data_IF_107490969190
#
_entry.id   IF_107490969190
#
_cell.length_a   1.000
_cell.length_b   1.000
_cell.length_c   1.000
_cell.angle_alpha   90.00
_cell.angle_beta   90.00
_cell.angle_gamma   90.00
#
_symmetry.space_group_name_H-M   'P 1'
#
loop_
_entity.id
_entity.type
_entity.pdbx_description
1 polymer ?
#
# COMPACT_ATOMS: atom_id res chain seq x y z
N UNK A 1 36.34 7.90 -4.32
CA UNK A 1 36.46 6.25 -4.64
C UNK A 1 36.17 5.52 -6.20
N UNK A 2 35.83 6.33 -6.77
CA UNK A 2 36.26 6.01 -7.97
C UNK A 2 34.90 4.79 -8.45
N UNK A 3 34.18 4.86 -8.13
CA UNK A 3 32.83 3.80 -8.64
C UNK A 3 31.92 4.79 -8.55
N UNK A 4 30.76 4.58 -9.52
CA UNK A 4 29.71 5.03 -10.08
C UNK A 4 28.22 4.71 -8.91
N UNK A 5 27.32 5.82 -8.96
CA UNK A 5 26.71 5.53 -7.86
C UNK A 5 25.46 6.08 -8.52
N UNK A 6 24.30 4.73 -8.34
CA UNK A 6 23.01 5.06 -9.08
C UNK A 6 21.80 4.65 -7.89
N UNK A 7 21.06 5.80 -7.63
CA UNK A 7 19.90 5.84 -6.97
C UNK A 7 18.93 5.46 -7.71
N UNK A 8 18.62 3.74 -7.49
CA UNK A 8 17.46 3.08 -8.21
C UNK A 8 16.22 3.37 -7.91
N UNK A 9 15.11 3.97 -8.18
CA UNK A 9 13.73 3.91 -8.13
C UNK A 9 13.24 4.37 -6.94
N UNK A 10 14.04 5.44 -6.68
CA UNK A 10 13.92 5.68 -5.24
C UNK A 10 12.39 7.16 -5.00
N UNK A 11 11.34 6.94 -3.51
CA UNK A 11 10.39 7.68 -3.54
C UNK A 11 11.38 8.65 -2.97
N UNK A 12 10.77 10.15 -2.63
CA UNK A 12 11.72 10.77 -2.14
C UNK A 12 10.55 11.93 -1.91
N UNK A 13 10.71 12.70 -0.62
CA UNK A 13 10.15 13.35 0.11
C UNK A 13 8.61 12.60 0.59
N UNK A 14 7.98 13.72 1.80
CA UNK A 14 8.80 15.03 1.51
C UNK A 14 9.67 15.20 2.86
N UNK A 15 10.88 16.46 1.93
CA UNK A 15 11.97 16.73 3.13
C UNK A 15 11.70 17.99 3.83
N UNK A 16 11.67 18.27 5.03
CA UNK A 16 10.99 19.77 5.42
C UNK A 16 12.13 20.29 6.00
N UNK A 17 12.99 19.44 6.49
CA UNK A 17 13.91 20.40 7.58
C UNK A 17 14.93 21.03 6.23
N UNK A 18 15.69 22.16 6.25
CA UNK A 18 16.57 23.21 5.43
C UNK A 18 17.74 22.24 5.19
N UNK A 19 18.74 21.77 5.93
CA UNK A 19 19.72 21.21 6.23
C UNK A 19 20.02 20.05 5.68
N UNK A 20 18.71 19.28 5.75
CA UNK A 20 18.38 17.89 5.19
C UNK A 20 18.20 18.30 3.31
N UNK A 21 17.37 19.27 3.19
CA UNK A 21 17.12 19.36 1.81
C UNK A 21 18.47 19.93 1.26
N UNK A 22 19.63 20.70 1.83
CA UNK A 22 20.96 21.04 1.18
C UNK A 22 21.68 19.25 1.14
N UNK A 23 21.65 18.77 1.97
CA UNK A 23 22.20 17.39 1.97
C UNK A 23 22.05 16.74 0.77
N UNK A 24 20.39 16.44 0.83
CA UNK A 24 20.34 15.73 -0.42
C UNK A 24 20.72 15.90 -2.00
N UNK A 25 20.47 17.21 -1.92
CA UNK A 25 20.91 17.92 -3.21
C UNK A 25 22.18 18.23 -3.21
N UNK A 26 23.20 17.86 -2.27
CA UNK A 26 24.42 17.85 -2.30
C UNK A 26 25.23 16.76 -3.03
N UNK A 27 24.40 15.52 -2.24
CA UNK A 27 24.36 13.90 -2.27
C UNK A 27 23.89 13.68 -3.92
N UNK A 28 22.57 14.32 -4.30
CA UNK A 28 22.06 13.74 -5.11
C UNK A 28 22.66 14.24 -6.49
N UNK A 29 23.70 15.35 -6.43
CA UNK A 29 24.34 15.58 -7.32
C UNK A 29 25.51 15.62 -7.52
N UNK A 30 26.39 14.54 -7.08
CA UNK A 30 27.34 13.84 -7.24
C UNK A 30 26.78 12.30 -7.53
N UNK A 31 25.60 12.18 -7.79
CA UNK A 31 25.39 10.53 -8.06
C UNK A 31 25.41 10.17 -9.77
N UNK A 32 25.82 9.56 -10.26
CA UNK A 32 26.18 9.34 -11.71
C UNK A 32 24.62 9.24 -12.21
N UNK A 33 23.90 8.62 -11.99
CA UNK A 33 22.06 8.66 -12.17
C UNK A 33 21.42 8.02 -11.40
N UNK A 34 19.55 9.30 -11.04
CA UNK A 34 19.21 9.03 -9.93
C UNK A 34 17.46 8.54 -11.22
N UNK A 35 17.37 7.27 -10.78
CA UNK A 35 15.85 6.62 -10.65
C UNK A 35 14.81 7.28 -9.87
N UNK A 36 14.05 7.67 -9.66
CA UNK A 36 13.00 7.88 -8.95
C UNK A 36 11.53 7.44 -9.66
N UNK A 37 10.54 7.07 -8.81
CA UNK A 37 9.42 6.11 -9.03
C UNK A 37 8.34 6.46 -9.54
N UNK A 38 8.47 8.07 -9.03
CA UNK A 38 6.76 8.77 -9.23
C UNK A 38 7.33 10.71 -9.69
N UNK A 39 6.97 10.70 -10.43
CA UNK A 39 6.93 12.72 -10.51
C UNK A 39 7.15 14.08 -9.47
N UNK A 40 6.22 13.40 -8.31
CA UNK A 40 6.15 14.00 -7.48
C UNK A 40 8.17 13.72 -6.71
N UNK A 41 8.73 12.43 -6.14
CA UNK A 41 9.37 12.28 -6.14
C UNK A 41 10.93 13.07 -7.45
N UNK A 42 10.71 13.13 -8.51
CA UNK A 42 11.28 13.84 -9.26
C UNK A 42 11.47 15.71 -8.93
N UNK A 43 10.36 16.13 -8.91
CA UNK A 43 9.74 17.55 -8.58
C UNK A 43 9.96 17.75 -7.36
N UNK A 44 10.45 17.14 -6.25
CA UNK A 44 10.64 17.43 -4.97
C UNK A 44 12.46 17.48 -5.52
N UNK A 45 13.18 16.13 -5.86
CA UNK A 45 14.74 16.80 -6.21
C UNK A 45 14.82 17.99 -6.85
N UNK A 46 14.33 18.63 -8.04
CA UNK A 46 14.41 19.57 -8.77
C UNK A 46 14.43 20.93 -7.65
N UNK A 47 13.22 20.96 -7.04
CA UNK A 47 12.87 22.05 -6.22
C UNK A 47 14.05 21.79 -5.11
N UNK A 48 14.34 20.94 -4.82
CA UNK A 48 16.02 20.61 -4.00
C UNK A 48 17.33 21.31 -4.52
N UNK A 49 17.55 21.58 -5.74
CA UNK A 49 18.44 22.12 -6.78
C UNK A 49 19.36 20.84 -7.20
N UNK A 50 18.40 19.49 -7.12
CA UNK A 50 19.16 18.80 -7.85
C UNK A 50 19.00 18.86 -9.58
N UNK A 51 19.82 18.68 -10.18
CA UNK A 51 20.07 18.72 -11.66
C UNK A 51 19.26 17.91 -12.58
N UNK A 52 17.87 18.31 -13.13
CA UNK A 52 16.88 17.57 -13.97
C UNK A 52 17.57 16.55 -14.80
N UNK A 53 18.43 17.11 -15.68
CA UNK A 53 19.32 15.95 -16.25
C UNK A 53 19.56 14.51 -15.91
N UNK A 54 19.66 14.49 -14.61
CA UNK A 54 20.22 13.42 -13.78
C UNK A 54 19.13 12.52 -13.58
N UNK A 55 17.57 12.88 -13.44
CA UNK A 55 16.81 12.68 -12.66
C UNK A 55 16.07 11.79 -14.04
N UNK A 56 15.84 10.48 -13.62
CA UNK A 56 14.62 9.82 -14.75
C UNK A 56 13.35 9.18 -14.05
N UNK A 57 12.42 9.97 -14.38
CA UNK A 57 10.91 8.98 -13.99
C UNK A 57 10.89 7.87 -14.14
N UNK A 58 11.13 6.79 -13.20
CA UNK A 58 10.33 5.09 -13.83
C UNK A 58 9.20 4.73 -13.08
N UNK A 59 9.44 3.80 -12.40
CA UNK A 59 8.18 3.15 -11.75
C UNK A 59 8.44 2.24 -10.56
N UNK A 60 7.77 2.03 -9.30
CA UNK A 60 8.12 1.22 -8.06
C UNK A 60 8.87 0.46 -8.46
N UNK A 61 10.30 -0.26 -7.94
CA UNK A 61 10.89 -1.19 -8.30
C UNK A 61 10.09 -2.45 -7.72
N UNK A 62 9.20 -2.70 -7.27
CA UNK A 62 8.38 -3.88 -6.49
C UNK A 62 7.31 -3.98 -7.76
N UNK A 63 7.31 -3.82 -8.84
CA UNK A 63 6.65 -3.79 -9.88
C UNK A 63 7.19 -4.66 -11.07
N UNK A 64 8.67 -4.21 -10.72
CA UNK A 64 9.22 -5.44 -11.59
C UNK A 64 9.41 -6.94 -11.22
N UNK A 65 8.58 -7.05 -10.24
CA UNK A 65 8.43 -8.56 -9.51
C UNK A 65 7.57 -9.49 -10.08
N UNK A 66 7.95 -10.34 -10.42
CA UNK A 66 7.00 -11.76 -11.39
C UNK A 66 6.04 -12.04 -10.55
N UNK A 67 4.86 -11.74 -10.81
CA UNK A 67 3.47 -12.50 -10.13
C UNK A 67 4.29 -14.31 -9.77
N UNK A 68 3.58 -14.19 -8.36
CA UNK A 68 4.03 -15.49 -7.31
C UNK A 68 2.76 -16.64 -7.96
N UNK A 69 3.01 -18.03 -7.50
CA UNK A 69 1.48 -18.96 -7.58
C UNK A 69 1.13 -18.31 -6.45
N UNK A 70 -0.49 -18.80 -6.43
CA UNK A 70 -0.89 -18.76 -5.40
C UNK A 70 -1.09 -19.55 -4.39
N UNK A 71 -0.74 -20.96 -4.24
CA UNK A 71 -0.58 -21.68 -3.51
C UNK A 71 0.22 -21.96 -2.45
N UNK A 72 0.87 -21.23 -2.22
CA UNK A 72 1.57 -20.65 -0.38
C UNK A 72 0.60 -19.70 0.11
N UNK A 73 -0.03 -18.71 -0.98
CA UNK A 73 -0.85 -17.87 0.03
C UNK A 73 -2.37 -18.43 0.05
N UNK A 74 -2.51 -19.32 -0.43
CA UNK A 74 -4.08 -21.05 -0.22
C UNK A 74 -3.71 -21.53 1.03
N UNK A 75 -2.73 -21.91 1.65
CA UNK A 75 -2.07 -22.54 2.23
C UNK A 75 -2.02 -21.85 3.54
N UNK A 76 -1.34 -20.39 3.81
CA UNK A 76 -1.58 -19.48 5.02
C UNK A 76 -2.82 -19.25 5.32
N UNK A 77 -3.83 -18.58 4.40
CA UNK A 77 -5.35 -18.10 4.52
C UNK A 77 -5.71 -19.72 5.42
N UNK A 78 -5.54 -21.26 4.53
CA UNK A 78 -6.44 -21.90 5.21
C UNK A 78 -6.17 -22.08 6.58
N UNK A 79 -4.21 -22.10 6.84
CA UNK A 79 -3.92 -22.22 8.43
C UNK A 79 -4.19 -21.18 9.10
N UNK A 80 -5.20 -20.29 8.73
CA UNK A 80 -5.48 -18.84 9.28
C UNK A 80 -6.98 -19.18 9.55
N UNK A 81 -7.40 -20.15 9.47
CA UNK A 81 -8.91 -20.19 9.13
C UNK A 81 -9.80 -20.21 7.81
N UNK A 82 -9.22 -19.28 7.01
CA UNK A 82 -10.07 -18.69 5.60
C UNK A 82 -10.50 -20.08 4.97
N UNK A 83 -11.63 -19.86 4.65
CA UNK A 83 -12.56 -20.62 3.90
C UNK A 83 -12.77 -20.34 2.58
N UNK A 84 -11.69 -20.72 1.76
CA UNK A 84 -11.47 -20.28 0.27
C UNK A 84 -12.66 -20.67 -0.71
N UNK A 85 -13.67 -20.93 -0.14
CA UNK A 85 -14.74 -21.05 -1.30
C UNK A 85 -15.71 -19.98 -1.27
N UNK A 86 -15.69 -19.03 0.20
CA UNK A 86 -16.22 -17.46 0.15
C UNK A 86 -15.57 -16.58 -0.54
N UNK A 87 -16.13 -15.81 -1.00
CA UNK A 87 -15.42 -14.39 -1.18
C UNK A 87 -14.73 -13.91 -0.34
N UNK A 88 -13.01 -13.79 -0.64
CA UNK A 88 -12.39 -13.08 0.18
C UNK A 88 -11.63 -11.48 0.25
N UNK A 89 -12.10 -11.13 1.00
CA UNK A 89 -11.51 -9.63 0.90
C UNK A 89 -10.61 -8.88 1.91
N UNK A 90 -9.44 -8.70 1.31
CA UNK A 90 -8.08 -8.01 1.92
C UNK A 90 -8.50 -6.64 2.52
N UNK A 91 -7.86 -6.20 3.29
CA UNK A 91 -7.85 -4.65 3.96
C UNK A 91 -6.73 -4.41 4.90
N UNK A 92 -5.98 -3.52 4.33
CA UNK A 92 -4.78 -3.50 4.74
C UNK A 92 -4.87 -1.43 5.03
N UNK A 93 -4.58 -1.39 6.52
CA UNK A 93 -5.25 -0.13 6.60
C UNK A 93 -3.29 0.13 7.66
N UNK A 94 -3.08 1.27 8.30
CA UNK A 94 -1.96 1.82 9.19
C UNK A 94 -2.59 3.21 9.83
N UNK A 95 -1.75 3.26 10.97
CA UNK A 95 -2.30 4.27 12.02
C UNK A 95 -1.93 5.97 11.35
N UNK A 96 -2.60 6.26 11.40
CA UNK A 96 -3.14 7.84 11.12
C UNK A 96 -4.15 8.67 11.85
N UNK A 97 -3.70 9.68 12.19
CA UNK A 97 -4.14 10.90 12.70
C UNK A 97 -5.56 11.24 12.53
N UNK A 98 -6.96 11.37 13.39
CA UNK A 98 -8.02 11.34 12.55
C UNK A 98 -8.37 9.94 11.97
N UNK A 99 -8.01 8.88 12.47
CA UNK A 99 -8.02 7.57 11.38
C UNK A 99 -9.46 7.02 11.87
N UNK A 100 -10.24 7.76 12.98
CA UNK A 100 -11.31 6.85 13.64
C UNK A 100 -12.45 7.54 12.81
N UNK A 101 -12.48 8.31 12.20
CA UNK A 101 -14.05 8.23 11.44
C UNK A 101 -13.53 7.22 10.19
N UNK A 102 -12.34 7.34 9.33
CA UNK A 102 -12.62 6.55 8.18
C UNK A 102 -12.35 5.41 8.59
N UNK A 103 -11.79 4.45 9.36
CA UNK A 103 -12.39 3.50 10.04
C UNK A 103 -13.46 2.58 10.58
N UNK A 104 -14.40 4.18 10.85
CA UNK A 104 -16.13 3.52 10.98
C UNK A 104 -16.74 3.86 9.83
N UNK A 105 -16.41 4.97 8.48
CA UNK A 105 -16.88 4.34 7.19
C UNK A 105 -16.27 3.06 6.55
N UNK A 106 -15.03 3.20 6.82
CA UNK A 106 -14.57 1.80 6.29
C UNK A 106 -15.01 0.23 6.78
N UNK A 107 -15.36 0.12 8.11
CA UNK A 107 -16.30 -0.79 8.67
C UNK A 107 -17.37 -0.94 8.49
N UNK A 108 -18.20 0.13 7.83
CA UNK A 108 -19.32 -0.32 7.67
C UNK A 108 -19.68 -0.59 6.27
N UNK A 109 -19.02 -0.35 5.63
CA UNK A 109 -18.87 -0.86 4.01
C UNK A 109 -18.11 -2.41 3.61
N UNK A 110 -17.29 -2.72 5.24
CA UNK A 110 -16.93 -3.59 4.89
C UNK A 110 -18.01 -4.78 5.45
N UNK A 111 -18.95 -4.49 6.68
CA UNK A 111 -20.02 -5.06 7.00
C UNK A 111 -20.91 -4.73 6.25
N UNK A 112 -21.28 -4.24 5.25
CA UNK A 112 -22.05 -4.50 4.14
C UNK A 112 -21.56 -5.53 2.84
N UNK A 113 -20.46 -5.72 2.92
CA UNK A 113 -19.77 -6.56 1.67
C UNK A 113 -19.74 -7.58 2.39
N UNK A 114 -19.76 -8.55 3.77
CA UNK A 114 -19.82 -9.58 4.76
C UNK A 114 -21.60 -9.68 4.27
N UNK A 115 -22.41 -9.03 4.64
CA UNK A 115 -24.11 -9.18 4.88
C UNK A 115 -24.33 -8.98 3.39
N UNK A 116 -23.45 -8.89 2.53
CA UNK A 116 -24.73 -9.19 0.67
C UNK A 116 -24.04 -10.23 -0.02
N UNK A 117 -22.77 -10.57 0.36
CA UNK A 117 -21.75 -11.44 -0.56
C UNK A 117 -21.66 -12.59 0.41
N UNK A 118 -21.43 -12.48 1.92
CA UNK A 118 -20.86 -13.83 2.49
C UNK A 118 -19.37 -13.50 2.83
N UNK A 119 -18.96 -12.61 2.12
CA UNK A 119 -17.46 -12.34 2.37
C UNK A 119 -16.46 -12.41 3.72
N UNK A 120 -15.90 -13.13 3.47
CA UNK A 120 -14.77 -13.06 4.70
C UNK A 120 -13.75 -11.87 4.42
N UNK A 121 -13.54 -11.20 5.49
CA UNK A 121 -12.34 -9.93 5.86
C UNK A 121 -11.03 -10.71 6.39
N UNK A 122 -9.97 -10.01 5.79
CA UNK A 122 -8.86 -10.29 5.58
C UNK A 122 -8.32 -9.33 6.08
N UNK A 123 -7.90 -8.52 7.79
CA UNK A 123 -6.95 -8.02 8.15
C UNK A 123 -5.50 -8.38 8.14
N UNK A 124 -4.65 -7.38 6.91
CA UNK A 124 -3.17 -7.13 6.16
C UNK A 124 -2.44 -6.27 6.96
N UNK A 125 -1.42 -6.46 7.65
CA UNK A 125 -0.55 -5.82 8.27
C UNK A 125 0.38 -6.00 7.67
N UNK A 126 1.35 -4.65 6.78
CA UNK A 126 2.26 -4.75 5.94
C UNK A 126 3.54 -4.62 7.30
N UNK A 127 3.18 -3.80 7.69
CA UNK A 127 4.22 -3.69 9.03
C UNK A 127 4.12 -3.65 9.85
N UNK A 128 4.23 -4.95 10.13
CA UNK A 128 3.73 -5.90 11.59
C UNK A 128 3.84 -4.99 12.42
N UNK A 129 4.69 -4.18 13.07
CA UNK A 129 4.89 -3.94 14.49
C UNK A 129 4.21 -1.80 15.11
N UNK A 130 3.49 -1.66 13.39
CA UNK A 130 2.88 -0.82 13.15
C UNK A 130 1.59 -0.74 12.83
N UNK A 131 1.16 -1.44 11.94
CA UNK A 131 -0.38 -2.13 11.30
C UNK A 131 -0.95 -2.77 12.24
N UNK A 132 -0.74 -3.84 13.20
CA UNK A 132 -1.76 -4.80 13.83
C UNK A 132 -2.69 -3.79 14.63
N UNK A 133 -1.91 -2.84 15.70
CA UNK A 133 -3.23 -1.76 16.17
C UNK A 133 -3.84 -1.02 15.47
N UNK A 134 -3.57 -0.89 14.26
CA UNK A 134 -4.82 -0.31 13.36
C UNK A 134 -6.24 -1.24 12.86
N UNK A 135 -5.48 -2.56 12.66
CA UNK A 135 -5.88 -3.84 12.24
C UNK A 135 -7.43 -4.38 13.47
N UNK A 136 -6.51 -4.37 14.53
CA UNK A 136 -7.52 -4.21 15.53
C UNK A 136 -8.07 -2.97 15.84
N UNK A 137 -7.90 -1.96 15.67
CA UNK A 137 -8.86 -0.76 15.92
C UNK A 137 -10.00 -1.24 14.77
N UNK A 138 -9.61 -1.35 13.42
CA UNK A 138 -10.74 -1.79 12.59
C UNK A 138 -11.76 -2.14 12.97
N UNK A 139 -11.13 -3.80 13.31
CA UNK A 139 -11.47 -5.31 13.70
C UNK A 139 -12.76 -4.42 14.88
N UNK A 140 -12.50 -3.96 15.64
CA UNK A 140 -13.48 -3.67 16.89
C UNK A 140 -14.42 -2.75 16.60
N UNK A 141 -14.39 -2.13 15.08
CA UNK A 141 -15.36 -0.88 14.79
C UNK A 141 -16.39 -1.84 14.20
N UNK A 142 -16.19 -3.25 13.70
CA UNK A 142 -17.09 -4.08 12.54
C UNK A 142 -18.07 -4.42 13.43
N UNK A 143 -19.12 -4.59 12.55
CA UNK A 143 -20.18 -4.71 13.30
C UNK A 143 -20.59 -6.08 13.42
N UNK A 144 -20.60 -7.52 12.56
CA UNK A 144 -20.07 -8.67 12.43
C UNK A 144 -18.42 -9.18 12.90
N UNK A 145 -18.47 -9.92 14.07
CA UNK A 145 -17.65 -10.44 14.57
C UNK A 145 -16.94 -11.76 13.80
N UNK A 146 -17.65 -12.45 12.97
CA UNK A 146 -17.55 -13.89 12.47
C UNK A 146 -16.94 -13.20 11.29
N UNK A 147 -15.78 -14.44 10.85
CA UNK A 147 -15.48 -14.74 9.10
C UNK A 147 -14.42 -13.16 8.98
N UNK A 148 -13.51 -12.91 10.14
CA UNK A 148 -12.78 -11.64 10.08
C UNK A 148 -11.95 -12.62 11.16
N UNK A 149 -10.28 -12.59 9.85
CA UNK A 149 -8.77 -12.90 10.20
C UNK A 149 -8.42 -11.75 10.36
N UNK A 150 -7.07 -12.02 11.08
CA UNK A 150 -6.07 -10.91 11.36
C UNK A 150 -4.84 -11.64 11.09
N UNK A 151 -4.03 -11.27 9.99
CA UNK A 151 -3.24 -12.45 9.96
C UNK A 151 -1.52 -11.87 10.78
N UNK A 152 -1.50 -12.07 11.72
CA UNK A 152 -0.90 -11.63 13.25
C UNK A 152 0.76 -12.64 12.85
N UNK A 153 1.06 -12.69 11.52
CA UNK A 153 2.36 -13.21 11.48
C UNK A 153 3.27 -12.18 10.75
N UNK A 154 4.61 -12.76 10.46
CA UNK A 154 5.37 -12.14 9.88
C UNK A 154 5.67 -12.98 8.46
N UNK A 155 5.65 -12.14 7.10
CA UNK A 155 5.36 -12.83 6.42
C UNK A 155 6.75 -12.13 5.44
N UNK A 156 7.36 -13.05 4.43
CA UNK A 156 8.06 -12.20 3.67
C UNK A 156 7.49 -11.99 2.27
N UNK A 157 8.04 -10.92 1.05
CA UNK A 157 7.54 -10.73 0.06
C UNK A 157 6.60 -11.20 -1.02
N UNK A 158 7.48 -12.57 -1.13
CA UNK A 158 6.51 -13.54 -1.92
C UNK A 158 5.02 -14.14 -1.32
N UNK A 159 4.90 -14.24 0.28
CA UNK A 159 3.92 -15.05 0.89
C UNK A 159 2.84 -13.68 1.14
N UNK A 160 3.51 -12.19 1.41
CA UNK A 160 2.06 -10.89 1.00
C UNK A 160 1.81 -11.28 -0.37
N UNK A 161 3.01 -10.96 -1.60
CA UNK A 161 1.85 -11.45 -3.19
C UNK A 161 1.26 -12.84 -3.04
N UNK A 162 1.34 -13.35 -2.85
CA UNK A 162 0.46 -14.97 -2.60
C UNK A 162 -0.45 -14.76 -2.29
N UNK A 163 -0.49 -14.48 -1.10
CA UNK A 163 -1.40 -13.96 0.24
C UNK A 163 -2.39 -13.31 -0.76
N UNK A 164 -1.87 -11.66 -1.25
CA UNK A 164 -2.82 -10.54 -1.79
C UNK A 164 -3.40 -11.52 -3.15
N UNK A 165 -2.35 -12.41 -3.73
CA UNK A 165 -3.49 -12.95 -5.33
C UNK A 165 -4.82 -14.13 -5.31
N UNK A 166 -5.13 -14.38 -3.91
CA UNK A 166 -6.17 -15.01 -3.34
C UNK A 166 -7.00 -14.30 -2.94
N UNK A 167 -6.75 -12.97 -2.97
CA UNK A 167 -8.10 -11.95 -2.37
C UNK A 167 -9.07 -11.74 -3.83
N UNK A 168 -10.30 -11.59 -3.72
CA UNK A 168 -11.36 -11.21 -4.60
C UNK A 168 -11.57 -9.70 -4.62
N UNK A 169 -10.77 -8.89 -3.65
CA UNK A 169 -10.41 -6.97 -3.57
C UNK A 169 -9.81 -6.93 -2.50
N UNK A 170 -8.90 -6.18 -2.88
CA UNK A 170 -8.24 -5.42 -1.79
C UNK A 170 -8.63 -4.10 -1.60
N UNK A 171 -8.79 -3.73 0.02
CA UNK A 171 -8.69 -1.90 0.22
C UNK A 171 -7.69 -2.01 1.03
N UNK A 172 -7.11 -0.97 0.20
CA UNK A 172 -5.57 -0.34 0.97
C UNK A 172 -5.46 0.61 1.16
N UNK A 173 -4.82 1.29 2.47
CA UNK A 173 -4.36 2.42 2.82
C UNK A 173 -2.64 2.23 2.30
N UNK A 174 -1.97 0.87 2.76
CA UNK A 174 -0.59 0.90 2.27
C UNK A 174 0.31 0.71 0.98
N UNK A 175 1.21 1.53 0.73
CA UNK A 175 1.10 1.60 -1.07
C UNK A 175 1.35 0.41 -1.64
N UNK A 176 2.52 -0.25 -1.03
CA UNK A 176 2.99 -1.56 -0.98
C UNK A 176 1.49 -2.82 -1.17
N UNK A 177 0.90 -2.89 -0.05
CA UNK A 177 -0.36 -3.62 -0.56
C UNK A 177 -0.94 -3.59 -1.83
N UNK A 178 -1.04 -1.97 -2.57
CA UNK A 178 -1.92 -2.04 -3.49
C UNK A 178 -0.91 -2.14 -4.54
N UNK A 179 0.30 -1.81 -4.42
CA UNK A 179 1.12 -2.36 -5.47
C UNK A 179 1.48 -4.04 -5.88
N UNK A 180 1.46 -4.48 -4.54
CA UNK A 180 1.00 -5.87 -4.59
C UNK A 180 -0.04 -6.33 -5.43
N UNK A 181 -1.26 -6.15 -4.55
CA UNK A 181 -2.23 -6.26 -5.81
C UNK A 181 -2.28 -6.13 -7.17
N UNK A 182 -1.91 -5.02 -7.41
CA UNK A 182 -1.28 -4.65 -8.86
C UNK A 182 -0.62 -5.75 -9.57
N UNK A 183 0.63 -6.26 -9.27
CA UNK A 183 1.12 -7.23 -9.30
C UNK A 183 0.64 -8.44 -9.59
N UNK A 184 -0.08 -8.89 -8.58
CA UNK A 184 -0.74 -10.25 -8.40
C UNK A 184 -1.89 -10.40 -9.43
N UNK A 185 -2.61 -8.83 -10.02
CA UNK A 185 -4.05 -8.57 -10.78
C UNK A 185 -5.11 -8.82 -9.72
N UNK A 186 -5.43 -8.49 -8.72
CA UNK A 186 -5.81 -8.50 -7.87
C UNK A 186 -6.68 -7.30 -7.77
N UNK A 187 -8.14 -7.10 -7.79
CA UNK A 187 -8.88 -5.74 -7.73
C UNK A 187 -8.82 -5.24 -6.77
N UNK A 188 -8.34 -4.08 -6.90
CA UNK A 188 -7.75 -2.66 -5.54
C UNK A 188 -9.09 -1.51 -5.90
N UNK A 189 -9.01 -0.89 -3.85
CA UNK A 189 -9.67 -0.11 -4.07
C UNK A 189 -8.68 0.82 -2.89
N UNK A 190 -8.49 2.00 -3.38
CA UNK A 190 -7.30 3.06 -3.16
C UNK A 190 -7.77 4.63 -2.03
N UNK A 191 -7.18 3.67 -0.44
CA UNK A 191 -7.79 5.08 0.36
C UNK A 191 -6.43 5.57 0.46
N UNK A 192 -6.20 7.26 -0.18
CA UNK A 192 -5.65 7.91 0.12
C UNK A 192 -5.12 8.57 1.22
N UNK A 193 -4.27 8.53 1.66
CA UNK A 193 -3.02 9.20 2.65
C UNK A 193 -2.13 10.21 2.76
N UNK A 194 -1.59 9.79 1.30
CA UNK A 194 -0.09 10.71 0.79
C UNK A 194 -0.45 10.52 -0.72
N UNK A 195 0.35 11.76 -0.92
CA UNK A 195 0.49 11.81 -2.45
C UNK A 195 1.39 10.69 -3.33
N UNK A 196 1.90 9.99 -2.52
CA UNK A 196 2.46 8.37 -3.29
C UNK A 196 1.36 7.57 -3.43
N UNK A 197 0.30 7.50 -2.88
CA UNK A 197 -0.87 6.31 -3.05
C UNK A 197 -1.68 7.35 -4.12
N UNK A 198 -1.98 8.08 -4.43
CA UNK A 198 -2.57 8.92 -5.60
C UNK A 198 -1.79 8.73 -6.84
N UNK A 199 -0.45 9.14 -7.04
CA UNK A 199 0.79 8.69 -7.83
C UNK A 199 0.30 7.55 -8.32
N UNK A 200 1.15 6.31 -7.61
CA UNK A 200 0.86 5.05 -7.86
C UNK A 200 -0.73 4.89 -8.35
N UNK A 201 -1.25 5.20 -7.68
CA UNK A 201 -3.26 4.69 -8.25
C UNK A 201 -3.60 5.50 -9.55
N UNK A 202 -3.05 6.68 -9.97
CA UNK A 202 -3.34 7.59 -11.49
C UNK A 202 -1.71 6.87 -12.47
N UNK A 203 -1.11 6.11 -11.98
CA UNK A 203 0.01 5.48 -12.78
C UNK A 203 -0.90 3.97 -13.44
N UNK A 204 -1.37 3.58 -12.13
CA UNK A 204 -2.49 2.25 -13.17
C UNK A 204 -3.41 2.69 -13.66
N UNK A 205 -4.03 4.00 -13.99
CA UNK A 205 -5.40 4.35 -14.67
C UNK A 205 -6.06 4.26 -13.99
N UNK A 206 -6.45 4.70 -12.36
CA UNK A 206 -7.48 4.50 -11.48
C UNK A 206 -7.16 5.57 -10.74
N UNK A 207 -8.27 5.55 -9.59
CA UNK A 207 -8.42 6.41 -8.58
C UNK A 207 -8.75 6.22 -7.37
N UNK A 208 -8.15 7.07 -6.10
CA UNK A 208 -8.50 6.50 -5.08
C UNK A 208 -9.83 6.48 -5.10
N UNK A 209 -10.26 5.96 -3.77
CA UNK A 209 -12.16 5.99 -3.82
C UNK A 209 -12.55 7.29 -2.77
N UNK A 210 -11.42 7.74 -2.21
CA UNK A 210 -11.43 8.65 -0.94
C UNK A 210 -10.00 9.09 -0.35
N UNK A 211 -10.14 10.28 0.66
CA UNK A 211 -9.09 10.30 1.26
C UNK A 211 -9.73 9.68 2.98
N UNK A 212 -8.70 9.31 3.86
CA UNK A 212 -8.76 9.41 4.91
C UNK A 212 -9.57 10.15 5.63
N UNK A 213 -9.46 11.42 5.20
CA UNK A 213 -10.17 12.77 5.93
C UNK A 213 -11.72 12.69 5.15
N UNK A 214 -11.99 12.12 3.82
CA UNK A 214 -13.06 12.36 3.12
C UNK A 214 -13.36 11.07 2.33
N UNK A 215 -13.91 10.09 2.90
CA UNK A 215 -14.04 8.83 2.74
C UNK A 215 -15.69 8.48 2.61
N UNK A 216 -16.40 8.38 1.54
CA UNK A 216 -17.91 8.07 1.54
C UNK A 216 -18.00 6.41 1.99
N UNK A 217 -18.89 6.30 2.55
CA UNK A 217 -19.41 4.87 2.46
C UNK A 217 -20.24 4.55 1.50
N UNK A 218 -21.03 5.54 0.44
CA UNK A 218 -21.46 4.96 -0.57
C UNK A 218 -20.30 4.87 -1.72
N UNK A 219 -18.93 5.20 -2.03
CA UNK A 219 -18.37 4.72 -2.69
C UNK A 219 -17.12 3.30 -2.64
N UNK A 220 -17.80 3.10 -1.38
CA UNK A 220 -16.86 1.69 -1.05
C UNK A 220 -18.46 0.32 -1.07
#
# INVERSE_FOLDING_TARGET
FGKKVMLFAQGIGPIRAKWARKLTSLVCNEADLITVRDSESAAELIEMGVKPEKITVTADSVLSLNPVTKECGQYLLQEAGVDLTKPVIGISVRPWSGDSQCFQVLAEAASKLQQSYGAQLILLPLQYSVDVKACEKLRKALVCQKDIFLLNEKYNTEEFLSIIGNFDLLIGMRLHALVFAAVMQTPLLAISYDPKVDSFVNAIGEKPIGTVEKIDSCLL
#
